data_IF_980476373739
#
_entry.id   IF_980476373739
#
_cell.length_a   1.000
_cell.length_b   1.000
_cell.length_c   1.000
_cell.angle_alpha   90.00
_cell.angle_beta   90.00
_cell.angle_gamma   90.00
#
_symmetry.space_group_name_H-M   'P 1'
#
loop_
_entity.id
_entity.type
_entity.pdbx_description
1 polymer ?
#
# COMPACT_ATOMS: atom_id res chain seq x y z
N UNK A 1 -16.29 8.41 -2.39
CA UNK A 1 -16.86 7.70 -3.60
C UNK A 1 -15.43 7.98 -4.59
N UNK A 2 -14.88 7.03 -5.13
CA UNK A 2 -13.89 6.71 -5.82
C UNK A 2 -12.54 7.43 -5.63
N UNK A 3 -12.49 6.94 -4.11
CA UNK A 3 -10.99 6.86 -3.19
C UNK A 3 -10.05 5.97 -4.08
N UNK A 4 -8.70 6.84 -4.35
CA UNK A 4 -7.51 6.23 -5.75
C UNK A 4 -6.50 5.53 -4.29
N UNK A 5 -6.56 4.08 -4.37
CA UNK A 5 -5.81 3.38 -3.78
C UNK A 5 -4.72 2.81 -4.46
N UNK A 6 -3.35 3.06 -4.18
CA UNK A 6 -1.96 2.53 -5.22
C UNK A 6 -2.07 1.14 -4.19
N UNK A 7 -1.31 0.86 -5.03
CA UNK A 7 -1.13 -1.06 -4.59
C UNK A 7 0.51 -1.47 -5.17
N UNK A 8 1.14 -1.86 -4.49
CA UNK A 8 2.44 -1.80 -5.10
C UNK A 8 3.06 -3.25 -4.19
N UNK A 9 3.23 -4.28 -5.13
CA UNK A 9 3.27 -5.40 -4.99
C UNK A 9 4.13 -6.24 -6.13
N UNK A 10 4.63 -7.15 -5.96
CA UNK A 10 5.86 -7.70 -7.10
C UNK A 10 5.43 -8.75 -7.34
N UNK A 11 4.55 -9.65 -6.18
CA UNK A 11 3.93 -10.91 -6.36
C UNK A 11 2.48 -10.99 -7.14
N UNK A 12 2.34 -10.94 -8.33
CA UNK A 12 1.88 -11.08 -9.14
C UNK A 12 -0.08 -11.39 -8.38
N UNK A 13 0.25 -13.07 -7.93
CA UNK A 13 -0.69 -13.28 -7.52
C UNK A 13 -1.69 -13.33 -6.38
N UNK A 14 -0.68 -11.99 -5.41
CA UNK A 14 -1.28 -11.09 -4.28
C UNK A 14 -1.28 -9.97 -4.50
N UNK A 15 -0.78 -9.51 -5.70
CA UNK A 15 -0.95 -8.07 -6.22
C UNK A 15 -2.37 -8.19 -6.44
N UNK A 16 -2.99 -9.17 -7.54
CA UNK A 16 -4.55 -9.00 -8.17
C UNK A 16 -5.47 -9.50 -6.97
N UNK A 17 -4.97 -10.25 -6.26
CA UNK A 17 -6.05 -10.18 -4.96
C UNK A 17 -6.27 -9.32 -4.26
N UNK A 18 -5.09 -8.50 -3.75
CA UNK A 18 -5.47 -7.01 -3.26
C UNK A 18 -6.12 -6.03 -3.96
N UNK A 19 -6.14 -6.08 -5.24
CA UNK A 19 -6.32 -5.39 -6.28
C UNK A 19 -7.91 -5.55 -6.39
N UNK A 20 -8.62 -6.93 -6.30
CA UNK A 20 -9.82 -7.62 -6.41
C UNK A 20 -10.83 -7.00 -5.14
N UNK A 21 -10.00 -7.26 -3.94
CA UNK A 21 -10.67 -7.01 -3.16
C UNK A 21 -10.75 -5.48 -2.65
N UNK A 22 -10.11 -4.80 -3.33
CA UNK A 22 -10.00 -3.12 -3.11
C UNK A 22 -10.66 -2.94 -3.97
N UNK A 23 -11.18 -3.34 -5.56
CA UNK A 23 -11.91 -2.34 -6.26
C UNK A 23 -13.85 -3.11 -5.89
N UNK A 24 -13.32 -4.87 -5.46
CA UNK A 24 -14.98 -4.96 -4.51
C UNK A 24 -15.40 -4.26 -3.82
N UNK A 25 -14.82 -3.42 -3.10
CA UNK A 25 -15.17 -2.77 -1.73
C UNK A 25 -15.41 -1.30 -2.64
N UNK A 26 -15.72 -1.13 -3.75
CA UNK A 26 -15.79 0.39 -4.72
C UNK A 26 -15.03 1.07 -4.43
N UNK A 27 -13.57 1.03 -4.35
CA UNK A 27 -12.43 1.76 -4.52
C UNK A 27 -11.78 1.70 -6.05
N UNK A 28 -11.12 2.37 -6.31
CA UNK A 28 -10.63 2.82 -7.53
C UNK A 28 -9.42 2.06 -7.26
N UNK A 29 -8.21 1.16 -8.00
CA UNK A 29 -7.17 1.16 -7.93
C UNK A 29 -6.35 1.34 -8.99
N UNK A 30 -4.96 2.03 -8.69
CA UNK A 30 -4.27 2.37 -8.93
C UNK A 30 -2.53 1.51 -9.12
N UNK A 31 -2.66 0.71 -10.20
CA UNK A 31 -1.60 -0.45 -10.49
C UNK A 31 -2.27 -1.95 -9.94
N UNK A 32 -1.65 -3.19 -10.14
CA UNK A 32 -0.76 -3.26 -9.28
C UNK A 32 0.58 -2.37 -9.67
N UNK A 33 1.45 -2.36 -8.78
CA UNK A 33 2.64 -1.65 -9.64
C UNK A 33 3.63 -2.77 -8.97
N UNK A 34 4.99 -3.29 -9.50
CA UNK A 34 5.79 -4.44 -9.13
C UNK A 34 6.92 -3.70 -9.17
N UNK A 35 7.41 -2.29 -9.00
CA UNK A 35 8.43 -1.74 -8.95
C UNK A 35 8.09 -0.65 -8.46
N UNK A 36 9.13 0.00 -7.84
CA UNK A 36 9.09 1.90 -6.94
C UNK A 36 9.08 2.71 -8.38
N UNK A 37 9.85 2.12 -9.36
CA UNK A 37 9.86 3.91 -9.90
C UNK A 37 8.60 3.64 -10.80
N UNK A 38 7.77 2.97 -11.37
CA UNK A 38 6.46 2.78 -11.83
C UNK A 38 5.43 3.17 -11.09
N UNK A 39 5.51 2.85 -9.47
CA UNK A 39 4.79 3.42 -8.49
C UNK A 39 4.73 5.18 -8.10
N UNK A 40 6.31 5.19 -8.13
CA UNK A 40 6.40 7.03 -7.61
C UNK A 40 6.01 8.06 -8.83
N UNK A 41 6.01 7.58 -9.75
CA UNK A 41 5.59 7.92 -11.32
C UNK A 41 3.80 8.25 -11.42
N UNK A 42 3.34 6.99 -10.50
CA UNK A 42 1.79 7.16 -11.02
C UNK A 42 1.17 7.92 -9.65
N UNK A 43 1.96 8.22 -8.33
CA UNK A 43 1.92 9.41 -7.16
C UNK A 43 2.55 10.89 -7.90
N UNK A 44 3.16 10.91 -9.06
CA UNK A 44 3.69 12.46 -9.34
C UNK A 44 2.39 12.72 -10.17
N UNK A 45 1.31 11.46 -10.79
CA UNK A 45 0.65 12.13 -11.91
C UNK A 45 -0.73 12.67 -10.93
N UNK A 46 -0.72 11.99 -9.92
CA UNK A 46 -2.21 11.65 -9.27
C UNK A 46 -1.78 11.67 -7.87
N UNK A 47 -2.07 12.47 -6.89
CA UNK A 47 -1.50 11.46 -5.80
C UNK A 47 -2.82 10.25 -5.00
N UNK A 48 -2.27 9.61 -4.63
CA UNK A 48 -3.56 8.17 -3.85
C UNK A 48 -4.07 9.13 -2.31
N UNK A 49 -5.29 8.34 -2.28
CA UNK A 49 -5.83 8.68 -1.26
C UNK A 49 -5.38 7.75 0.14
N UNK A 50 -4.49 6.02 -0.32
CA UNK A 50 -3.97 5.41 0.75
C UNK A 50 -3.30 4.44 -0.43
N UNK A 51 -2.55 4.17 0.49
CA UNK A 51 -1.12 3.27 -0.47
C UNK A 51 -1.30 1.64 0.30
N UNK A 52 -1.25 0.73 -0.19
CA UNK A 52 -0.53 -0.46 -0.06
C UNK A 52 0.35 -1.02 -0.17
N UNK A 53 1.22 -1.51 0.73
CA UNK A 53 2.79 -1.04 -0.14
C UNK A 53 3.57 -2.52 0.39
N UNK A 54 3.66 -3.50 -0.22
CA UNK A 54 5.31 -4.32 -0.08
C UNK A 54 6.15 -3.63 0.30
N UNK A 55 6.84 -4.34 1.34
CA UNK A 55 8.66 -3.67 1.44
C UNK A 55 9.57 -4.26 0.78
N UNK A 56 9.58 -5.05 -0.38
CA UNK A 56 10.53 -5.65 -0.95
C UNK A 56 9.62 -5.60 -2.53
N UNK A 57 10.38 -4.65 -3.64
CA UNK A 57 9.71 -4.32 -4.98
C UNK A 57 10.81 -5.20 -6.20
N UNK A 58 10.16 -5.29 -6.99
CA UNK A 58 11.83 -5.73 -7.99
C UNK A 58 12.73 -4.60 -8.57
N UNK A 59 12.64 -3.76 -7.61
CA UNK A 59 13.58 -2.17 -8.18
C UNK A 59 14.12 -1.90 -6.71
N UNK A 60 13.88 -2.60 -5.63
CA UNK A 60 14.40 -2.42 -4.22
C UNK A 60 13.55 -2.30 -2.63
N UNK A 61 13.75 -1.85 -2.04
CA UNK A 61 12.81 -1.30 -0.84
C UNK A 61 11.83 -0.41 -1.01
N UNK A 62 10.87 -0.44 -0.53
CA UNK A 62 9.39 0.51 -1.00
C UNK A 62 9.94 1.41 -0.17
N UNK A 63 10.85 1.69 1.23
CA UNK A 63 11.16 2.79 2.07
C UNK A 63 11.10 4.44 1.56
N UNK A 64 11.68 4.59 0.25
CA UNK A 64 11.89 5.94 -0.39
C UNK A 64 10.83 6.52 -0.83
N UNK A 65 9.28 5.46 -1.17
CA UNK A 65 8.44 5.82 -2.11
C UNK A 65 7.14 5.86 -0.50
N UNK A 66 7.54 5.37 0.63
CA UNK A 66 6.78 5.45 1.58
C UNK A 66 6.87 6.85 2.30
N UNK A 67 8.19 7.24 2.10
CA UNK A 67 8.59 8.36 2.83
C UNK A 67 7.86 9.32 1.97
N UNK A 68 7.93 9.10 0.67
CA UNK A 68 7.21 10.39 -0.17
C UNK A 68 5.51 10.28 0.49
N UNK A 69 5.15 9.62 0.21
CA UNK A 69 3.65 9.29 0.70
C UNK A 69 3.47 10.16 2.16
N UNK A 70 4.46 9.57 3.20
CA UNK A 70 4.14 10.15 4.33
C UNK A 70 4.31 11.59 4.39
N UNK A 71 5.27 12.30 3.80
CA UNK A 71 5.31 13.41 3.67
C UNK A 71 4.31 14.12 3.44
N UNK A 72 3.46 13.34 2.19
CA UNK A 72 2.44 14.04 1.62
C UNK A 72 1.20 13.54 2.41
N UNK A 73 1.31 13.40 3.50
CA UNK A 73 0.35 13.05 4.32
C UNK A 73 -0.95 11.74 3.53
N UNK A 74 -0.53 11.13 2.88
CA UNK A 74 -0.91 9.81 2.24
C UNK A 74 -0.62 8.49 3.34
N UNK A 75 -2.01 8.02 4.40
CA UNK A 75 -2.12 6.97 4.97
C UNK A 75 -1.20 5.79 3.99
N UNK A 76 -0.49 4.84 4.72
CA UNK A 76 -0.07 3.36 4.05
C UNK A 76 -0.22 2.23 5.40
N UNK A 77 -0.84 1.65 4.39
CA UNK A 77 -0.61 0.28 5.07
C UNK A 77 0.13 -0.99 4.85
N UNK A 78 1.03 -1.38 5.18
CA UNK A 78 2.33 -2.41 4.82
C UNK A 78 1.70 -3.47 4.81
N UNK A 79 2.23 -4.18 3.89
CA UNK A 79 1.20 -5.53 3.83
C UNK A 79 2.58 -6.14 3.56
N UNK A 80 3.17 -6.96 4.77
CA UNK A 80 4.92 -7.39 4.93
C UNK A 80 5.19 -8.78 5.41
N UNK A 81 6.04 -9.65 4.76
CA UNK A 81 6.52 -10.84 5.76
C UNK A 81 6.93 -10.14 7.21
N UNK A 82 6.63 -10.89 7.79
CA UNK A 82 7.13 -10.70 9.56
C UNK A 82 8.17 -9.67 9.95
N UNK A 83 9.64 -9.95 9.11
CA UNK A 83 10.69 -9.90 8.80
C UNK A 83 11.14 -8.88 9.38
N UNK A 84 9.93 -7.60 8.41
CA UNK A 84 10.39 -6.15 8.34
C UNK A 84 10.15 -5.28 9.40
N UNK A 85 8.99 -5.82 10.58
CA UNK A 85 8.29 -5.02 10.95
C UNK A 85 8.90 -4.38 11.72
N UNK A 86 9.83 -4.58 12.47
CA UNK A 86 10.62 -3.31 13.47
C UNK A 86 11.05 -2.21 12.60
N UNK A 87 11.89 -2.66 11.38
CA UNK A 87 12.00 -1.55 10.80
C UNK A 87 11.18 -0.52 10.06
N UNK A 88 10.07 -1.22 9.69
CA UNK A 88 8.58 -0.03 9.56
C UNK A 88 8.25 0.59 10.39
N UNK A 89 8.30 0.17 11.57
CA UNK A 89 7.67 0.36 12.90
C UNK A 89 8.68 1.68 13.25
N UNK A 90 10.24 1.34 13.17
CA UNK A 90 11.43 2.51 13.49
C UNK A 90 11.13 3.82 12.38
N UNK A 91 10.92 3.58 10.97
CA UNK A 91 10.86 4.33 10.69
C UNK A 91 9.67 5.24 10.35
N UNK A 92 8.42 4.46 10.53
CA UNK A 92 7.24 5.05 10.29
C UNK A 92 5.88 4.31 11.39
N UNK A 93 6.53 5.32 12.38
CA UNK A 93 5.64 4.79 13.48
C UNK A 93 3.82 4.98 13.60
N UNK A 94 3.45 5.95 12.38
CA UNK A 94 2.20 5.88 12.64
C UNK A 94 1.19 5.08 11.55
N UNK A 95 2.41 4.33 10.53
CA UNK A 95 1.89 3.18 9.45
C UNK A 95 1.00 2.05 10.01
N UNK A 96 -0.01 1.63 9.27
CA UNK A 96 -0.72 0.36 9.91
C UNK A 96 0.42 -0.84 9.36
N UNK A 97 0.60 -2.07 9.40
CA UNK A 97 1.58 -2.87 9.81
C UNK A 97 0.44 -4.36 9.29
N UNK A 98 0.34 -4.83 8.44
CA UNK A 98 -0.82 -6.10 8.15
C UNK A 98 0.50 -7.71 7.24
N UNK A 99 0.31 -8.32 8.46
CA UNK A 99 1.40 -9.76 8.13
C UNK A 99 0.70 -10.06 6.46
N UNK A 100 0.88 -10.92 5.88
CA UNK A 100 0.78 -11.73 4.30
C UNK A 100 0.51 -13.05 5.03
N UNK A 101 -0.43 -13.56 4.47
CA UNK A 101 -1.51 -13.15 4.19
C UNK A 101 -2.39 -12.14 4.80
N UNK A 102 -2.54 -11.07 4.17
CA UNK A 102 -3.84 -10.20 5.15
C UNK A 102 -5.22 -10.99 4.77
N UNK A 103 -5.98 -11.20 5.53
CA UNK A 103 -7.31 -11.72 5.20
C UNK A 103 -8.27 -10.29 4.42
N UNK A 104 -9.14 -10.90 3.40
CA UNK A 104 -10.16 -9.59 2.91
C UNK A 104 -10.48 -8.94 3.73
N UNK A 105 -10.68 -9.45 4.92
CA UNK A 105 -11.80 -8.46 5.86
C UNK A 105 -11.37 -7.51 6.80
N UNK A 106 -9.75 -8.07 6.81
CA UNK A 106 -8.64 -7.45 7.71
C UNK A 106 -8.52 -6.15 7.14
N UNK A 107 -8.13 -6.64 5.49
CA UNK A 107 -7.43 -5.67 5.34
C UNK A 107 -8.70 -3.77 4.48
N UNK A 108 -9.48 -4.54 4.29
CA UNK A 108 -10.61 -3.34 4.56
C UNK A 108 -11.29 -2.80 5.89
N UNK A 109 -10.65 -3.73 6.88
CA UNK A 109 -10.77 -2.83 8.30
C UNK A 109 -10.03 -1.58 8.34
N UNK A 110 -8.73 -2.28 7.87
CA UNK A 110 -7.68 -1.14 7.99
C UNK A 110 -7.90 -0.17 7.35
N UNK A 111 -8.17 -0.32 6.02
CA UNK A 111 -8.46 0.61 4.87
C UNK A 111 -9.58 1.56 5.77
N UNK A 112 -10.79 1.75 6.23
CA UNK A 112 -11.67 1.91 6.74
C UNK A 112 -11.02 3.20 7.94
N UNK A 113 -10.28 2.50 8.85
CA UNK A 113 -9.56 3.20 9.85
C UNK A 113 -8.52 4.05 9.64
N UNK A 114 -7.91 4.10 8.14
CA UNK A 114 -6.41 4.51 7.89
C UNK A 114 -7.28 5.71 6.87
N UNK A 115 -8.51 5.95 6.20
CA UNK A 115 -9.20 6.80 5.44
C UNK A 115 -9.52 7.96 6.00
N UNK A 116 -10.11 8.93 6.25
CA UNK A 116 -10.81 9.79 6.62
C UNK A 116 -12.47 9.45 6.20
N UNK A 117 -12.82 10.07 7.51
CA UNK A 117 -14.46 9.86 6.83
C UNK A 117 -14.86 11.06 6.04
#
# INVERSE_FOLDING_TARGET
MGQKILVAEDEMIVAFDLCDTVEEAGYQVEGPHAGITSAMLACQREKPDLAILDVSLDDGTVYPLAKRLQEENVPIIFHSGRTSDEEIRAQFPNATIRAKPCPPHDLLAAMNEALPA
#
